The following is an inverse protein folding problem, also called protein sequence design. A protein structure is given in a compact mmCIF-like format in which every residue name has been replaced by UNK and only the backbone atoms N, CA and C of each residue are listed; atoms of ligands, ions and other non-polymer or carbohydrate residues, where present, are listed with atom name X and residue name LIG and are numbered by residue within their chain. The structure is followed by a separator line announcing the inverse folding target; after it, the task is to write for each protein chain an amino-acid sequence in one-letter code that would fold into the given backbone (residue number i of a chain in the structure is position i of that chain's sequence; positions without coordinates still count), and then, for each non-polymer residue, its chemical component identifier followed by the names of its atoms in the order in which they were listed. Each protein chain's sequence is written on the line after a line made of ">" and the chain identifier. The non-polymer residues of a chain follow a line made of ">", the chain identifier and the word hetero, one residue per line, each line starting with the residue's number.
data_IF_568594694963
#
_entry.id   IF_568594694963
#
_cell.length_a   1.000
_cell.length_b   1.000
_cell.length_c   1.000
_cell.angle_alpha   90.00
_cell.angle_beta   90.00
_cell.angle_gamma   90.00
#
_symmetry.space_group_name_H-M   'P 1'
#
loop_
_entity.id
_entity.type
_entity.pdbx_description
1 polymer ?
#
# COMPACT_ATOMS: atom_id res chain seq x y z
N UNK A 1 31.63 -19.07 38.61
CA UNK A 1 30.40 -19.91 39.51
C UNK A 1 29.54 -20.51 37.60
N UNK A 2 30.15 -21.94 37.40
CA UNK A 2 29.49 -21.82 35.79
C UNK A 2 28.11 -22.95 36.32
N UNK A 3 27.40 -22.86 35.17
CA UNK A 3 26.64 -23.59 35.37
C UNK A 3 25.84 -23.67 33.80
N UNK A 4 26.17 -24.66 33.25
CA UNK A 4 26.08 -25.28 32.09
C UNK A 4 24.75 -26.07 32.36
N UNK A 5 23.48 -25.67 31.21
CA UNK A 5 23.01 -26.68 31.42
C UNK A 5 22.10 -27.13 29.58
N UNK A 6 22.62 -28.52 29.34
CA UNK A 6 22.40 -29.94 28.47
C UNK A 6 20.80 -29.68 28.39
N UNK A 7 20.62 -29.51 27.38
CA UNK A 7 18.81 -30.26 27.46
C UNK A 7 18.18 -30.61 25.87
N UNK A 8 18.19 -32.24 25.92
CA UNK A 8 18.17 -33.19 24.64
C UNK A 8 17.45 -32.88 23.75
N UNK A 9 17.83 -33.05 22.42
CA UNK A 9 17.07 -33.04 21.02
C UNK A 9 15.90 -34.18 21.28
N UNK A 10 14.74 -34.48 20.42
CA UNK A 10 14.22 -35.91 20.27
C UNK A 10 14.22 -35.82 19.18
N UNK A 11 14.26 -37.68 18.93
CA UNK A 11 14.31 -38.15 17.76
C UNK A 11 13.41 -38.16 16.35
N UNK A 12 13.39 -37.90 15.23
CA UNK A 12 12.53 -38.22 13.48
C UNK A 12 12.09 -39.28 13.83
N UNK A 13 10.86 -39.08 13.20
CA UNK A 13 10.15 -40.61 12.95
C UNK A 13 9.76 -40.40 11.36
N UNK A 14 10.35 -41.25 10.63
CA UNK A 14 10.12 -41.49 9.50
C UNK A 14 8.72 -41.87 9.29
N UNK A 15 7.57 -41.76 8.52
CA UNK A 15 6.46 -42.26 8.04
C UNK A 15 6.26 -42.48 6.73
N UNK A 16 6.67 -43.67 6.05
CA UNK A 16 6.20 -44.29 5.43
C UNK A 16 5.01 -43.65 4.04
N UNK A 17 5.42 -44.00 2.87
CA UNK A 17 4.65 -44.11 1.69
C UNK A 17 3.71 -44.60 1.38
N UNK A 18 2.37 -44.40 1.08
CA UNK A 18 1.77 -45.74 0.43
C UNK A 18 1.12 -45.19 -1.23
N UNK A 19 1.47 -45.77 -1.54
CA UNK A 19 1.18 -45.06 -3.27
C UNK A 19 -0.31 -46.00 -3.59
N UNK A 20 -1.07 -45.45 -4.04
CA UNK A 20 -2.40 -45.68 -4.46
C UNK A 20 -2.82 -45.27 -5.48
N UNK A 21 -3.02 -46.00 -6.46
CA UNK A 21 -3.66 -46.40 -7.61
C UNK A 21 -4.55 -45.83 -8.11
N UNK A 22 -4.91 -45.24 -9.55
CA UNK A 22 -5.78 -44.68 -10.98
C UNK A 22 -6.54 -45.67 -10.78
N UNK A 23 -8.03 -45.09 -10.84
CA UNK A 23 -9.28 -45.72 -11.72
C UNK A 23 -9.95 -44.68 -12.19
N UNK A 24 -9.78 -44.71 -13.46
CA UNK A 24 -10.51 -43.92 -14.89
C UNK A 24 -11.86 -44.12 -14.81
N UNK A 25 -13.02 -43.54 -15.14
CA UNK A 25 -13.92 -43.34 -15.56
C UNK A 25 -14.54 -42.44 -15.68
N UNK A 26 -14.74 -42.07 -17.24
CA UNK A 26 -15.94 -41.54 -18.24
C UNK A 26 -17.18 -41.79 -17.87
N UNK A 27 -17.57 -40.19 -18.08
CA UNK A 27 -18.98 -39.94 -18.85
C UNK A 27 -20.02 -39.01 -18.36
N UNK A 28 -20.32 -37.88 -19.24
CA UNK A 28 -21.37 -37.15 -19.05
C UNK A 28 -21.23 -35.59 -19.09
N UNK A 29 -21.56 -35.07 -20.32
CA UNK A 29 -22.14 -33.19 -20.71
C UNK A 29 -22.92 -33.25 -19.61
N UNK A 30 -22.37 -31.55 -19.26
CA UNK A 30 -23.20 -30.41 -18.58
C UNK A 30 -22.46 -29.04 -19.38
N UNK A 31 -22.86 -28.84 -20.42
CA UNK A 31 -22.48 -27.10 -20.58
C UNK A 31 -23.71 -26.60 -19.71
N UNK A 32 -22.68 -26.03 -18.95
CA UNK A 32 -23.24 -24.54 -17.95
C UNK A 32 -22.34 -23.17 -18.70
N UNK A 33 -22.47 -22.58 -19.68
CA UNK A 33 -22.00 -21.53 -19.99
C UNK A 33 -22.76 -20.48 -18.86
N UNK A 34 -21.53 -20.03 -17.75
CA UNK A 34 -21.73 -18.76 -17.21
C UNK A 34 -21.04 -17.78 -17.81
N UNK A 35 -22.18 -16.97 -18.69
CA UNK A 35 -21.77 -15.38 -18.99
C UNK A 35 -21.26 -14.32 -17.98
N UNK A 36 -20.66 -14.39 -17.64
CA UNK A 36 -19.92 -13.58 -16.59
C UNK A 36 -20.05 -12.31 -17.58
N UNK A 37 -21.01 -10.94 -17.41
CA UNK A 37 -20.51 -9.89 -17.83
C UNK A 37 -19.80 -8.95 -17.60
N UNK A 38 -18.77 -8.83 -18.06
CA UNK A 38 -17.90 -7.55 -18.07
C UNK A 38 -18.08 -6.50 -18.62
N UNK A 39 -18.69 -5.81 -17.71
CA UNK A 39 -18.74 -4.02 -18.18
C UNK A 39 -18.10 -3.70 -17.49
N UNK A 40 -16.58 -3.29 -18.13
CA UNK A 40 -15.68 -2.34 -18.23
C UNK A 40 -16.20 -1.38 -19.59
N UNK A 41 -16.66 -0.04 -19.24
CA UNK A 41 -16.55 0.55 -20.28
C UNK A 41 -15.40 1.53 -20.96
N UNK A 42 -14.89 0.31 -22.09
CA UNK A 42 -13.77 1.36 -23.22
C UNK A 42 -14.37 2.55 -23.77
N UNK A 43 -14.21 3.57 -23.59
CA UNK A 43 -13.96 4.71 -24.11
C UNK A 43 -12.72 4.66 -25.08
N UNK A 44 -12.90 4.25 -26.46
CA UNK A 44 -12.22 4.05 -27.56
C UNK A 44 -11.56 5.50 -28.16
N UNK A 45 -10.28 5.73 -27.64
CA UNK A 45 -9.27 6.85 -28.66
C UNK A 45 -9.05 5.98 -29.84
N UNK A 46 -9.31 6.94 -31.38
CA UNK A 46 -8.41 7.03 -32.72
C UNK A 46 -8.00 7.25 -33.24
N UNK A 47 -6.34 6.62 -33.29
CA UNK A 47 -5.00 6.89 -34.15
C UNK A 47 -5.55 5.82 -35.44
N UNK A 48 -5.16 6.34 -36.65
CA UNK A 48 -4.93 5.58 -37.40
C UNK A 48 -6.07 5.06 -38.30
N UNK A 49 -7.24 5.24 -37.22
CA UNK A 49 -8.03 4.16 -38.07
C UNK A 49 -8.71 2.79 -36.72
N UNK A 50 -7.57 2.44 -35.86
CA UNK A 50 -7.28 1.47 -34.51
C UNK A 50 -7.99 2.85 -33.48
N UNK A 51 -9.12 1.65 -33.18
CA UNK A 51 -9.58 1.91 -31.59
C UNK A 51 -7.92 1.35 -30.62
N UNK A 52 -7.60 2.14 -29.96
CA UNK A 52 -7.03 1.82 -28.90
C UNK A 52 -7.80 2.13 -27.79
N UNK A 53 -7.86 0.66 -27.09
CA UNK A 53 -8.83 0.67 -25.65
C UNK A 53 -8.02 1.71 -24.41
N UNK A 54 -8.34 2.45 -24.12
CA UNK A 54 -8.03 3.07 -23.16
C UNK A 54 -8.24 2.36 -21.99
N UNK A 55 -7.54 1.80 -21.08
CA UNK A 55 -7.30 0.95 -19.56
C UNK A 55 -7.54 2.22 -18.48
N UNK A 56 -8.20 2.19 -17.91
CA UNK A 56 -8.25 3.29 -16.50
C UNK A 56 -8.17 2.35 -15.64
N UNK A 57 -6.70 2.83 -14.56
CA UNK A 57 -6.20 2.06 -13.70
C UNK A 57 -6.49 2.58 -12.58
N UNK A 58 -7.23 2.00 -10.99
CA UNK A 58 -7.64 2.44 -10.18
C UNK A 58 -6.67 1.94 -9.48
N UNK A 59 -5.70 2.89 -8.23
CA UNK A 59 -4.92 2.85 -7.40
C UNK A 59 -5.35 3.01 -6.07
N UNK A 60 -5.19 2.17 -5.09
CA UNK A 60 -6.17 2.74 -3.80
C UNK A 60 -4.29 2.22 -2.51
N UNK A 61 -4.54 2.90 -1.77
CA UNK A 61 -3.89 2.78 -0.11
C UNK A 61 -4.26 2.69 0.91
N UNK A 62 -3.90 1.95 1.59
CA UNK A 62 -4.87 1.92 3.18
C UNK A 62 -3.99 1.60 4.16
N UNK A 63 -3.26 2.60 5.62
CA UNK A 63 -3.12 2.15 6.08
C UNK A 63 -3.90 1.15 7.84
N UNK A 64 -4.12 0.13 7.66
CA UNK A 64 -4.92 -0.95 7.98
C UNK A 64 -4.53 -0.57 9.64
N UNK A 65 -3.74 -0.57 10.03
CA UNK A 65 -3.30 -0.69 10.99
C UNK A 65 -4.02 -1.84 12.11
N UNK A 66 -3.08 -3.19 11.60
CA UNK A 66 -3.49 -4.80 11.85
C UNK A 66 -4.74 -5.47 11.11
N UNK A 67 -4.60 -5.76 9.89
CA UNK A 67 -4.95 -6.47 8.90
C UNK A 67 -6.27 -7.59 9.84
N UNK A 68 -5.76 -8.16 10.46
CA UNK A 68 -7.01 -8.92 11.32
C UNK A 68 -7.91 -8.66 11.53
N UNK A 69 -7.57 -6.85 12.09
CA UNK A 69 -8.92 -6.26 12.84
C UNK A 69 -9.45 -5.65 12.01
N UNK A 70 -9.16 -5.86 10.66
CA UNK A 70 -9.89 -4.47 9.83
C UNK A 70 -10.12 -5.30 8.57
N UNK A 71 -10.11 -6.77 8.65
CA UNK A 71 -10.29 -7.96 7.48
C UNK A 71 -11.60 -7.09 6.99
N UNK A 72 -12.88 -7.28 7.49
CA UNK A 72 -14.44 -7.28 7.09
C UNK A 72 -14.36 -5.77 6.06
N UNK A 73 -13.24 -4.66 6.41
CA UNK A 73 -13.46 -3.28 5.90
C UNK A 73 -12.89 -3.62 5.18
N UNK A 74 -11.82 -4.34 4.68
CA UNK A 74 -10.63 -4.16 3.61
C UNK A 74 -11.82 -5.14 2.61
N UNK A 75 -11.93 -6.37 2.96
CA UNK A 75 -13.27 -6.73 1.66
C UNK A 75 -14.70 -6.11 1.35
N UNK A 76 -15.18 -5.77 2.04
CA UNK A 76 -16.38 -4.70 1.93
C UNK A 76 -16.33 -3.63 0.97
N UNK A 77 -14.79 -2.98 0.89
CA UNK A 77 -14.44 -1.88 0.31
C UNK A 77 -13.73 -2.39 -0.64
N UNK A 78 -12.89 -3.31 -1.31
CA UNK A 78 -13.05 -4.18 -2.59
C UNK A 78 -13.72 -4.83 -3.47
N UNK A 79 -14.83 -5.04 -2.20
CA UNK A 79 -16.40 -5.44 -3.46
C UNK A 79 -17.02 -4.34 -4.15
N UNK A 80 -17.32 -3.43 -3.11
CA UNK A 80 -17.88 -1.92 -3.28
C UNK A 80 -16.66 -1.37 -4.61
N UNK A 81 -15.64 -1.20 -4.44
CA UNK A 81 -14.58 -0.10 -5.35
C UNK A 81 -13.78 -0.64 -6.42
N UNK A 82 -13.69 -2.47 -6.23
CA UNK A 82 -12.95 -3.18 -7.11
C UNK A 82 -11.58 -2.61 -7.50
N UNK A 83 -10.64 -2.10 -6.85
CA UNK A 83 -9.09 -1.14 -7.74
C UNK A 83 -8.50 -2.22 -8.14
N UNK A 84 -7.97 -1.55 -9.18
CA UNK A 84 -6.62 -2.70 -10.08
C UNK A 84 -6.03 -3.20 -8.78
N UNK A 85 -5.22 -2.03 -8.08
CA UNK A 85 -4.16 -2.17 -6.97
C UNK A 85 -4.94 -1.41 -6.00
N UNK A 86 -4.51 -1.92 -4.53
CA UNK A 86 -4.54 -1.91 -2.86
C UNK A 86 -3.04 -2.04 -2.60
N UNK A 87 -2.68 -1.08 -1.81
CA UNK A 87 -1.50 -0.90 -1.33
C UNK A 87 -1.86 -0.82 0.03
N UNK A 88 -1.25 -1.88 1.12
CA UNK A 88 -1.74 -1.62 2.47
C UNK A 88 -0.63 -1.56 3.50
N UNK A 89 -0.33 -0.77 4.27
CA UNK A 89 0.53 -0.55 5.16
C UNK A 89 0.21 -1.34 7.10
N UNK A 90 1.12 -1.09 7.90
CA UNK A 90 0.87 -1.55 9.10
C UNK A 90 -0.09 -3.16 9.34
N UNK A 91 0.05 -4.20 8.42
CA UNK A 91 -0.42 -5.09 8.67
C UNK A 91 -0.39 -5.71 10.17
N UNK A 92 0.74 -4.90 10.83
CA UNK A 92 1.35 -5.76 12.83
C UNK A 92 0.81 -7.28 12.17
N UNK A 93 1.23 -8.42 11.05
CA UNK A 93 1.02 -9.16 11.49
C UNK A 93 2.03 -9.91 10.69
N UNK A 94 2.73 -11.21 11.30
CA UNK A 94 3.90 -12.15 10.81
C UNK A 94 3.31 -13.06 9.75
N UNK A 95 3.89 -13.51 8.83
CA UNK A 95 3.98 -14.10 7.37
C UNK A 95 3.07 -15.40 7.76
N UNK A 96 2.87 -15.98 8.69
CA UNK A 96 2.34 -17.08 9.11
C UNK A 96 1.03 -17.13 9.58
N UNK A 97 0.67 -15.79 9.66
CA UNK A 97 -1.27 -15.77 10.69
C UNK A 97 -1.40 -14.40 9.57
N UNK A 98 -0.67 -14.18 8.41
CA UNK A 98 -1.32 -13.96 7.51
C UNK A 98 -2.91 -13.83 6.78
N UNK A 99 -3.77 -13.65 6.55
CA UNK A 99 -4.92 -13.73 6.10
C UNK A 99 -5.25 -14.30 5.00
N UNK A 100 -4.48 -15.08 4.43
CA UNK A 100 -3.93 -15.04 2.60
C UNK A 100 -5.52 -15.77 2.38
N UNK A 101 -5.83 -16.77 2.33
CA UNK A 101 -6.73 -17.33 1.77
C UNK A 101 -8.05 -16.59 1.74
N UNK A 102 -8.39 -15.95 2.71
CA UNK A 102 -9.66 -15.18 3.17
C UNK A 102 -9.42 -13.84 1.98
N UNK A 103 -8.12 -13.08 1.63
CA UNK A 103 -8.11 -12.25 0.93
C UNK A 103 -7.94 -12.70 -0.71
N UNK A 104 -7.35 -13.99 -0.62
CA UNK A 104 -7.42 -14.10 -2.17
C UNK A 104 -8.83 -14.65 -2.48
N UNK A 105 -9.56 -15.39 -1.79
CA UNK A 105 -11.24 -15.38 -1.64
C UNK A 105 -12.04 -14.57 -2.87
N UNK A 106 -11.72 -12.77 -2.07
CA UNK A 106 -11.93 -11.80 -3.27
C UNK A 106 -11.47 -11.57 -4.65
N UNK A 107 -10.91 -12.89 -4.62
CA UNK A 107 -9.85 -12.76 -6.35
C UNK A 107 -9.29 -12.11 -6.63
N UNK A 108 -8.52 -11.14 -5.71
CA UNK A 108 -7.19 -10.78 -5.76
C UNK A 108 -6.28 -11.39 -5.76
N UNK A 109 -4.94 -11.39 -5.71
CA UNK A 109 -3.43 -12.01 -5.96
C UNK A 109 -2.81 -11.26 -4.67
N UNK A 110 -2.49 -11.49 -3.97
CA UNK A 110 -2.37 -11.40 -2.59
C UNK A 110 -0.50 -11.09 -2.72
N UNK A 111 0.03 -10.25 -2.21
CA UNK A 111 1.34 -10.33 -1.82
C UNK A 111 1.67 -9.50 -0.39
N UNK A 112 2.62 -9.89 0.24
CA UNK A 112 2.98 -9.65 1.84
C UNK A 112 3.98 -9.65 2.30
N UNK A 113 4.34 -8.91 3.32
CA UNK A 113 5.50 -9.16 4.30
C UNK A 113 5.58 -8.59 5.24
N UNK A 114 5.55 -9.23 6.55
CA UNK A 114 4.82 -9.19 7.35
C UNK A 114 6.06 -9.06 8.75
N UNK A 115 6.24 -8.32 10.14
CA UNK A 115 6.15 -8.40 11.09
C UNK A 115 5.80 -8.72 12.54
N UNK A 116 6.20 -9.73 13.72
CA UNK A 116 5.65 -9.54 14.50
C UNK A 116 4.94 -8.19 15.29
N UNK A 117 3.57 -8.10 15.66
CA UNK A 117 3.24 -6.91 16.78
C UNK A 117 3.47 -5.34 15.55
N UNK A 118 4.74 -5.08 14.62
CA UNK A 118 5.21 -4.24 13.85
C UNK A 118 4.83 -4.01 12.69
N UNK A 119 5.15 -3.19 11.66
CA UNK A 119 4.73 -2.74 10.62
C UNK A 119 4.13 -3.83 9.18
N UNK A 120 4.57 -4.11 8.27
CA UNK A 120 4.05 -5.20 7.45
C UNK A 120 3.45 -4.64 6.16
N UNK A 121 3.74 -4.34 4.96
CA UNK A 121 3.10 -3.72 4.09
C UNK A 121 2.67 -5.36 3.08
N UNK A 122 1.08 -5.20 2.65
CA UNK A 122 0.58 -5.62 1.51
C UNK A 122 0.34 -5.28 0.35
N UNK A 123 0.23 -6.04 -1.20
CA UNK A 123 -0.04 -5.30 -2.09
C UNK A 123 -1.20 -6.35 -2.63
N UNK A 124 -2.51 -6.15 -3.16
CA UNK A 124 -3.47 -6.77 -3.76
C UNK A 124 -3.26 -6.47 -5.37
N UNK A 125 -3.69 -7.20 -6.28
CA UNK A 125 -3.64 -6.86 -7.50
C UNK A 125 -4.79 -7.85 -8.14
N UNK A 126 -5.44 -7.03 -9.28
CA UNK A 126 -6.61 -8.23 -9.61
C UNK A 126 -6.26 -9.00 -10.80
N UNK A 127 -5.00 -8.54 -11.75
CA UNK A 127 -3.88 -9.18 -12.41
C UNK A 127 -2.73 -10.01 -11.79
N UNK A 128 -1.99 -10.85 -12.46
CA UNK A 128 -0.80 -11.47 -11.69
C UNK A 128 0.32 -9.98 -11.81
N UNK A 129 1.16 -9.45 -11.46
CA UNK A 129 1.80 -8.80 -11.30
C UNK A 129 3.11 -9.14 -11.99
N UNK A 130 3.67 -8.24 -13.23
CA UNK A 130 4.84 -8.67 -13.63
C UNK A 130 6.13 -8.67 -13.12
N UNK A 131 6.11 -8.57 -11.56
CA UNK A 131 7.50 -8.67 -10.86
C UNK A 131 6.84 -7.90 -9.54
N UNK A 132 6.89 -8.31 -8.55
CA UNK A 132 7.11 -8.39 -6.99
C UNK A 132 8.51 -8.20 -6.52
N UNK A 133 8.95 -7.22 -5.66
CA UNK A 133 10.74 -6.96 -4.42
C UNK A 133 10.18 -6.01 -3.39
N UNK A 134 10.65 -6.56 -2.31
CA UNK A 134 10.46 -6.53 -1.61
C UNK A 134 11.72 -5.69 -0.83
N UNK A 135 11.28 -4.54 0.15
CA UNK A 135 12.73 -4.19 0.91
C UNK A 135 13.57 -3.24 -0.10
N UNK A 136 14.74 -2.55 0.17
CA UNK A 136 15.65 -1.64 -0.34
C UNK A 136 16.62 -2.51 -1.68
N UNK A 137 16.79 -3.08 -1.65
CA UNK A 137 17.91 -3.91 -2.52
C UNK A 137 19.02 -3.48 -2.71
N UNK A 138 19.27 -2.68 -1.58
CA UNK A 138 20.67 -1.96 -1.73
C UNK A 138 21.97 -2.81 -1.14
N UNK A 139 21.99 -4.29 -0.71
CA UNK A 139 23.03 -4.86 0.20
C UNK A 139 23.57 -4.42 1.75
N UNK A 140 22.75 -2.95 2.32
CA UNK A 140 23.21 -2.81 3.47
C UNK A 140 21.95 -3.74 4.44
N UNK A 141 22.84 -3.75 5.56
CA UNK A 141 22.48 -5.09 6.15
C UNK A 141 21.25 -4.17 7.06
N UNK A 142 19.64 -5.37 6.15
CA UNK A 142 18.94 -5.34 6.53
C UNK A 142 18.06 -5.13 8.15
N UNK A 143 18.19 -3.94 8.51
CA UNK A 143 16.66 -4.00 9.11
C UNK A 143 15.72 -4.39 8.15
N UNK A 144 15.58 -5.65 8.14
CA UNK A 144 13.87 -5.82 7.62
C UNK A 144 13.20 -5.41 8.06
N UNK A 145 12.43 -4.15 8.31
CA UNK A 145 11.13 -3.76 8.96
C UNK A 145 10.40 -4.01 7.68
N UNK A 146 9.58 -4.69 7.07
CA UNK A 146 8.82 -4.60 6.41
C UNK A 146 7.92 -3.50 5.71
N UNK A 147 8.81 -2.80 5.43
CA UNK A 147 8.09 -1.01 5.42
C UNK A 147 8.16 -0.69 3.41
N UNK A 148 8.59 -2.06 3.02
CA UNK A 148 8.75 -0.99 1.20
C UNK A 148 8.11 -2.44 0.24
N UNK A 149 7.12 -2.57 -0.68
CA UNK A 149 7.37 -3.62 -1.86
C UNK A 149 7.07 -2.64 -2.74
N UNK A 150 7.92 -3.18 -3.62
CA UNK A 150 7.26 -2.69 -5.41
C UNK A 150 6.45 -3.99 -6.01
N UNK A 151 5.50 -3.71 -6.16
CA UNK A 151 4.80 -4.24 -7.53
C UNK A 151 5.12 -4.04 -9.02
N UNK A 152 5.08 -4.45 -10.36
CA UNK A 152 4.56 -3.98 -11.66
C UNK A 152 3.08 -4.78 -11.45
N UNK A 153 2.13 -3.82 -12.57
CA UNK A 153 1.12 -3.89 -13.00
C UNK A 153 1.12 -3.52 -14.93
N UNK A 154 0.99 -4.27 -15.67
CA UNK A 154 0.88 -3.31 -16.92
C UNK A 154 2.38 -2.82 -17.50
N UNK A 155 3.45 -3.02 -16.96
CA UNK A 155 4.54 -1.99 -16.67
C UNK A 155 4.71 -1.03 -15.94
N UNK A 156 3.79 -1.01 -15.18
CA UNK A 156 3.93 0.43 -14.19
C UNK A 156 4.37 -0.21 -12.60
N UNK A 157 5.70 0.07 -12.29
CA UNK A 157 5.77 0.18 -11.00
C UNK A 157 5.03 0.71 -10.20
N UNK A 158 4.77 0.36 -9.31
CA UNK A 158 4.04 0.58 -8.00
C UNK A 158 4.44 0.86 -6.78
N UNK A 159 5.09 1.55 -6.05
CA UNK A 159 6.09 1.44 -4.76
C UNK A 159 5.46 1.85 -3.94
N UNK A 160 4.62 0.82 -2.81
CA UNK A 160 4.35 1.06 -1.60
C UNK A 160 4.63 1.44 -0.63
N UNK A 161 4.67 2.12 0.04
CA UNK A 161 5.85 2.00 1.75
C UNK A 161 4.69 2.67 2.63
N UNK A 162 5.23 1.68 3.60
CA UNK A 162 5.38 2.35 5.10
C UNK A 162 6.25 3.02 6.30
N UNK A 163 6.47 4.46 5.91
CA UNK A 163 7.38 5.24 6.38
C UNK A 163 7.43 5.34 7.56
N UNK A 164 8.78 5.30 8.60
CA UNK A 164 8.67 5.28 9.72
C UNK A 164 8.39 6.21 10.36
N UNK A 165 7.65 6.29 11.24
CA UNK A 165 6.74 7.48 11.73
C UNK A 165 7.87 8.47 12.82
N UNK A 166 8.99 8.13 13.15
CA UNK A 166 9.81 8.94 13.58
C UNK A 166 9.69 8.96 15.37
N UNK A 167 8.43 8.65 15.80
CA UNK A 167 8.25 9.22 17.51
C UNK A 167 8.23 10.25 17.81
N UNK A 168 9.69 11.51 17.43
CA UNK A 168 9.85 13.17 18.03
C UNK A 168 11.15 13.37 17.88
N UNK A 169 11.04 14.35 17.47
CA UNK A 169 12.05 15.07 16.88
C UNK A 169 13.43 15.32 17.69
N UNK A 170 14.50 14.96 17.24
CA UNK A 170 16.02 14.69 18.16
C UNK A 170 16.23 13.97 18.46
N UNK A 171 15.29 12.58 18.27
CA UNK A 171 15.46 11.35 18.52
C UNK A 171 15.82 10.33 17.58
N UNK A 172 17.12 9.12 17.79
CA UNK A 172 17.18 8.10 16.57
C UNK A 172 16.54 7.49 16.00
N UNK A 173 15.20 7.44 16.14
CA UNK A 173 13.90 7.59 15.55
C UNK A 173 13.42 8.44 14.11
N UNK A 174 13.65 9.68 14.82
CA UNK A 174 13.62 10.47 13.91
C UNK A 174 14.52 10.47 12.94
N UNK A 175 15.46 10.67 13.12
CA UNK A 175 16.93 10.32 12.31
C UNK A 175 16.62 9.37 11.52
N UNK A 176 16.63 7.93 11.93
CA UNK A 176 16.30 6.96 11.08
C UNK A 176 15.21 7.29 10.20
N UNK A 177 14.32 7.58 10.42
CA UNK A 177 12.84 8.75 9.41
C UNK A 177 13.99 9.34 8.30
N UNK A 178 14.50 10.57 8.64
CA UNK A 178 15.52 11.16 7.47
C UNK A 178 16.21 10.40 7.04
N UNK A 179 17.09 9.48 7.04
CA UNK A 179 17.83 8.42 6.51
C UNK A 179 17.11 7.72 5.67
N UNK A 180 15.79 7.11 5.97
CA UNK A 180 14.91 6.28 5.20
C UNK A 180 14.82 6.97 3.70
N UNK A 181 14.05 8.74 3.79
CA UNK A 181 14.06 9.09 2.41
C UNK A 181 14.67 9.22 1.68
N UNK A 182 15.91 9.44 2.42
CA UNK A 182 17.62 9.86 1.64
C UNK A 182 17.84 8.08 1.00
N UNK A 183 17.92 7.23 2.03
CA UNK A 183 17.42 5.64 1.23
C UNK A 183 16.82 5.62 0.05
N UNK A 184 14.95 6.09 0.23
CA UNK A 184 14.24 5.86 -0.94
C UNK A 184 14.70 6.68 -2.08
N UNK A 185 15.01 7.97 -1.82
CA UNK A 185 15.38 8.79 -3.20
C UNK A 185 16.63 7.90 -3.85
N UNK A 186 17.36 7.24 -3.72
CA UNK A 186 18.30 6.43 -3.74
C UNK A 186 17.82 5.28 -4.56
N UNK A 187 16.87 4.21 -4.00
CA UNK A 187 16.13 3.54 -4.44
C UNK A 187 15.47 3.86 -6.12
N UNK A 188 14.67 5.28 -5.99
CA UNK A 188 13.99 5.27 -7.19
C UNK A 188 14.96 6.13 -8.14
N UNK A 189 16.37 6.46 -8.08
CA UNK A 189 17.30 6.69 -9.09
C UNK A 189 17.89 5.27 -9.60
N UNK A 190 18.10 3.71 -8.59
CA UNK A 190 18.21 2.99 -9.20
C UNK A 190 17.41 2.00 -9.87
N UNK A 191 16.05 2.15 -9.58
CA UNK A 191 15.41 1.38 -10.12
C UNK A 191 14.18 1.44 -10.94
N UNK A 192 14.13 3.11 -10.88
CA UNK A 192 12.95 3.89 -11.60
C UNK A 192 13.58 4.93 -12.81
N UNK A 193 12.98 5.33 -13.21
CA UNK A 193 13.23 6.49 -14.46
C UNK A 193 11.96 8.18 -14.46
N UNK A 194 12.26 8.86 -14.11
CA UNK A 194 11.07 9.73 -13.64
C UNK A 194 10.58 10.11 -15.00
N UNK A 195 11.14 9.60 -16.13
CA UNK A 195 10.61 9.65 -17.57
C UNK A 195 8.87 8.31 -17.65
N UNK A 196 9.44 7.47 -17.30
CA UNK A 196 8.36 6.32 -17.07
C UNK A 196 7.50 6.49 -16.11
N UNK A 197 6.23 6.07 -16.64
CA UNK A 197 5.27 5.97 -16.02
C UNK A 197 5.68 5.16 -14.66
N UNK A 198 5.34 5.42 -13.27
CA UNK A 198 5.43 5.23 -12.13
C UNK A 198 4.79 5.69 -10.57
N UNK A 199 4.29 4.74 -10.13
CA UNK A 199 3.45 5.73 -9.06
C UNK A 199 4.12 4.92 -7.65
N UNK A 200 4.13 5.99 -6.57
CA UNK A 200 4.60 6.01 -5.52
C UNK A 200 3.48 6.23 -4.12
N UNK A 201 3.35 5.29 -3.88
CA UNK A 201 1.93 5.56 -2.85
C UNK A 201 2.11 4.73 -1.22
N UNK A 202 1.48 5.27 -0.23
CA UNK A 202 1.17 4.85 1.05
C UNK A 202 1.37 5.55 2.15
N UNK A 203 1.57 5.52 3.25
CA UNK A 203 1.77 6.16 4.73
C UNK A 203 3.05 6.32 4.42
N UNK A 204 3.46 8.05 4.32
CA UNK A 204 4.19 8.64 4.01
C UNK A 204 4.45 9.18 5.92
N UNK A 205 3.70 9.36 6.47
CA UNK A 205 4.07 9.47 8.08
C UNK A 205 4.34 11.29 7.88
N UNK A 206 4.01 11.70 6.94
CA UNK A 206 4.27 13.75 6.65
C UNK A 206 2.66 13.86 6.00
N UNK A 207 2.73 15.31 6.78
CA UNK A 207 2.11 16.07 6.27
C UNK A 207 2.73 17.28 5.68
N UNK A 208 2.61 17.52 4.06
CA UNK A 208 3.75 18.10 3.43
C UNK A 208 4.03 19.67 3.34
N UNK A 209 2.65 20.25 3.64
CA UNK A 209 2.21 21.64 3.87
C UNK A 209 0.92 21.71 4.54
N UNK A 210 1.18 23.18 4.87
CA UNK A 210 0.09 23.63 6.11
C UNK A 210 -1.22 22.88 5.60
N UNK A 211 -2.07 22.89 4.26
CA UNK A 211 -3.31 22.52 4.38
C UNK A 211 -3.71 21.03 4.55
N UNK A 212 -2.57 20.02 4.98
CA UNK A 212 -2.56 19.01 5.03
C UNK A 212 -2.88 18.41 6.50
N UNK A 213 -2.89 19.77 7.33
CA UNK A 213 -2.81 19.19 8.80
C UNK A 213 -4.03 20.37 9.55
N UNK A 214 -4.58 20.25 10.50
CA UNK A 214 -5.84 20.67 10.81
C UNK A 214 -4.73 21.66 11.90
N UNK A 215 -5.08 23.05 12.24
CA UNK A 215 -4.37 23.75 13.21
C UNK A 215 -2.46 23.97 13.09
N UNK A 216 -2.50 24.21 11.39
CA UNK A 216 -0.95 23.37 11.63
C UNK A 216 0.15 24.66 12.36
N UNK A 217 -0.01 26.09 13.08
CA UNK A 217 0.49 27.05 13.83
C UNK A 217 0.65 26.04 15.42
N UNK A 218 -0.29 24.61 15.80
CA UNK A 218 -0.13 23.89 16.77
C UNK A 218 0.78 22.97 16.70
N UNK A 219 1.16 22.68 15.34
CA UNK A 219 1.76 21.15 14.94
C UNK A 219 3.03 21.27 14.47
N UNK A 220 3.76 22.74 14.48
CA UNK A 220 4.92 22.50 14.13
C UNK A 220 6.08 22.29 14.43
N UNK A 221 6.17 21.49 15.62
CA UNK A 221 7.38 20.79 16.19
C UNK A 221 7.23 18.68 16.33
N UNK A 222 5.65 19.01 15.69
CA UNK A 222 5.00 17.38 15.19
C UNK A 222 6.02 16.77 14.18
N UNK A 223 6.23 15.41 14.46
CA UNK A 223 7.50 14.86 14.01
C UNK A 223 6.84 14.48 12.37
N UNK A 224 5.01 14.67 11.88
CA UNK A 224 4.65 14.63 10.92
C UNK A 224 4.65 15.53 10.24
N UNK A 225 4.63 16.89 10.79
CA UNK A 225 5.01 18.39 10.44
C UNK A 225 6.25 19.12 10.49
N UNK A 226 7.12 18.47 11.22
CA UNK A 226 8.47 19.76 11.23
C UNK A 226 8.91 19.58 10.31
N UNK A 227 9.89 21.00 9.69
CA UNK A 227 10.26 21.55 8.67
C UNK A 227 11.59 20.12 8.25
N UNK A 228 11.78 19.65 9.01
CA UNK A 228 13.13 18.31 8.65
C UNK A 228 12.59 17.36 7.74
N UNK A 229 11.68 16.79 8.05
CA UNK A 229 10.62 15.65 7.37
C UNK A 229 10.08 16.02 6.49
N UNK A 230 9.54 17.60 6.22
CA UNK A 230 8.70 17.84 5.17
C UNK A 230 9.76 17.91 3.86
N UNK A 231 11.21 18.58 4.49
CA UNK A 231 12.43 18.80 3.57
C UNK A 231 12.83 17.52 2.68
N UNK A 232 12.62 16.42 3.40
CA UNK A 232 13.46 15.07 2.98
C UNK A 232 12.44 14.32 2.34
N UNK A 233 10.96 15.13 2.41
CA UNK A 233 10.05 14.12 1.62
C UNK A 233 10.09 15.07 0.67
N UNK A 234 10.00 16.62 0.35
CA UNK A 234 9.94 17.42 -0.77
C UNK A 234 11.18 16.59 -1.55
N UNK A 235 12.66 16.33 -1.23
CA UNK A 235 13.44 15.92 -2.25
C UNK A 235 13.67 14.85 -2.56
N UNK A 236 12.62 13.19 -1.87
CA UNK A 236 12.35 12.01 -2.26
C UNK A 236 11.45 12.49 -3.63
N UNK A 237 10.55 13.40 -3.32
CA UNK A 237 9.32 14.14 -4.04
C UNK A 237 9.98 14.85 -5.28
N UNK A 238 10.77 15.60 -5.16
CA UNK A 238 11.70 16.11 -6.22
C UNK A 238 12.62 15.14 -7.74
N UNK A 239 12.28 14.18 -7.25
CA UNK A 239 13.11 13.12 -7.98
C UNK A 239 12.26 13.14 -9.68
N UNK A 240 11.25 13.23 -9.12
CA UNK A 240 10.30 13.22 -10.81
C UNK A 240 8.86 12.92 -10.48
N UNK A 241 8.29 12.74 -8.80
CA UNK A 241 7.14 12.81 -9.03
C UNK A 241 6.14 13.99 -8.28
N UNK A 242 4.70 13.67 -8.59
CA UNK A 242 3.59 14.45 -8.42
C UNK A 242 3.04 14.13 -8.09
N UNK A 243 2.16 15.01 -6.86
CA UNK A 243 1.05 14.43 -5.53
C UNK A 243 -0.01 14.40 -6.63
N UNK A 244 -0.67 13.72 -6.46
CA UNK A 244 -1.61 13.84 -8.12
C UNK A 244 -3.27 14.21 -6.65
N UNK A 245 -3.43 14.43 -5.51
CA UNK A 245 -4.20 14.93 -5.04
C UNK A 245 -4.28 16.26 -4.89
N UNK A 246 -2.54 16.59 -4.61
CA UNK A 246 -2.57 18.53 -4.68
C UNK A 246 -2.64 18.86 -6.33
N UNK A 247 -2.38 18.13 -7.47
CA UNK A 247 -2.63 18.59 -8.70
C UNK A 247 -3.57 18.88 -9.49
N UNK A 248 -4.91 17.85 -8.35
CA UNK A 248 -6.26 18.02 -9.03
C UNK A 248 -7.08 18.75 -8.01
N UNK A 249 -6.50 19.18 -6.57
CA UNK A 249 -7.53 19.89 -5.97
C UNK A 249 -6.36 20.51 -5.45
N UNK A 250 -5.59 21.48 -5.46
CA UNK A 250 -4.56 22.58 -4.80
C UNK A 250 -4.49 23.10 -3.63
N UNK A 251 -6.02 23.48 -3.37
CA UNK A 251 -6.51 23.85 -2.38
C UNK A 251 -7.56 23.42 -1.70
N UNK A 252 -8.14 22.28 -1.59
CA UNK A 252 -9.10 21.54 -0.96
C UNK A 252 -8.47 20.71 0.01
N UNK A 253 -8.67 21.14 1.40
CA UNK A 253 -8.13 20.11 2.71
C UNK A 253 -8.80 19.20 2.36
N UNK A 254 -8.16 17.77 2.23
CA UNK A 254 -8.66 16.45 2.74
C UNK A 254 -7.63 15.52 3.54
N UNK A 255 -8.22 14.90 4.45
CA UNK A 255 -7.16 14.41 5.57
C UNK A 255 -7.63 12.35 4.90
N UNK A 256 -6.59 12.15 5.68
CA UNK A 256 -6.32 10.59 5.56
C UNK A 256 -6.44 9.84 6.37
N UNK A 257 -5.96 10.65 8.01
CA UNK A 257 -5.86 10.25 9.21
C UNK A 257 -6.53 11.08 10.26
N UNK A 258 -6.88 10.30 11.48
CA UNK A 258 -7.57 11.12 12.25
C UNK A 258 -7.62 10.66 13.92
N UNK A 259 -6.59 10.64 14.77
CA UNK A 259 -6.25 10.00 16.22
C UNK A 259 -7.37 9.79 16.45
N UNK A 260 -7.49 8.29 17.16
CA UNK A 260 -8.53 7.02 17.61
C UNK A 260 -8.63 7.52 18.92
N UNK A 261 -7.57 7.63 19.10
CA UNK A 261 -7.52 7.97 21.18
C UNK A 261 -8.27 9.24 21.62
N UNK A 262 -8.62 10.44 20.39
CA UNK A 262 -9.74 11.42 20.60
C UNK A 262 -10.85 11.17 19.93
N UNK A 263 -11.78 10.72 20.55
CA UNK A 263 -12.56 10.38 19.55
C UNK A 263 -13.36 11.59 19.11
N UNK A 264 -13.54 12.18 19.02
CA UNK A 264 -14.19 13.87 18.44
C UNK A 264 -13.46 14.33 17.30
N UNK A 265 -11.97 13.52 17.09
CA UNK A 265 -11.07 14.16 16.28
C UNK A 265 -11.89 14.04 14.29
N UNK A 266 -12.95 12.90 14.76
CA UNK A 266 -13.36 12.81 12.92
C UNK A 266 -14.54 13.88 13.05
N UNK A 267 -15.29 14.05 13.90
CA UNK A 267 -16.42 14.91 13.62
C UNK A 267 -16.03 16.29 13.98
N UNK A 268 -15.13 16.89 14.59
CA UNK A 268 -14.22 17.91 14.66
C UNK A 268 -13.24 18.28 13.32
N UNK A 269 -13.14 17.48 12.36
CA UNK A 269 -12.25 17.14 11.65
C UNK A 269 -11.06 17.83 12.07
N UNK A 270 -10.67 16.80 12.65
CA UNK A 270 -8.96 17.58 13.27
C UNK A 270 -8.04 16.29 12.51
N UNK A 271 -7.81 15.89 11.46
CA UNK A 271 -7.25 15.11 10.46
C UNK A 271 -5.93 15.72 10.17
N UNK A 272 -5.38 14.43 9.21
CA UNK A 272 -3.89 15.25 8.62
C UNK A 272 -4.02 13.96 7.49
N UNK A 273 -3.19 14.48 6.32
CA UNK A 273 -3.09 13.95 4.89
C UNK A 273 -1.93 13.29 5.38
N UNK A 274 -1.40 11.92 5.54
CA UNK A 274 -0.43 11.53 5.92
C UNK A 274 -0.64 10.17 4.59
N UNK A 275 -1.32 9.84 3.91
CA UNK A 275 -1.37 9.13 3.26
C UNK A 275 -1.29 10.01 2.05
N UNK A 276 -0.62 9.24 1.02
CA UNK A 276 0.07 10.01 -0.30
C UNK A 276 -0.45 8.80 -1.35
N UNK A 277 -0.67 9.07 -2.74
CA UNK A 277 -0.79 8.60 -4.39
C UNK A 277 0.19 10.01 -4.74
N UNK A 278 1.50 9.16 -5.52
CA UNK A 278 2.04 10.22 -6.24
C UNK A 278 2.86 9.44 -6.98
N UNK A 279 2.49 10.34 -8.73
CA UNK A 279 2.84 9.18 -9.41
C UNK A 279 4.08 10.33 -10.57
N UNK A 280 5.01 9.36 -11.65
CA UNK A 280 5.73 10.17 -12.73
C UNK A 280 4.94 11.29 -13.34
N UNK A 281 5.90 12.34 -13.71
CA UNK A 281 4.96 13.50 -14.45
C UNK A 281 3.96 12.99 -15.64
N UNK A 282 4.14 12.13 -16.57
CA UNK A 282 3.78 12.01 -17.63
C UNK A 282 2.05 11.10 -17.26
N UNK A 283 2.35 10.36 -16.07
CA UNK A 283 1.42 10.06 -15.66
C UNK A 283 0.38 10.29 -14.64
N UNK A 284 0.98 11.30 -13.98
CA UNK A 284 0.04 12.42 -12.54
C UNK A 284 -0.71 12.93 -14.19
N UNK A 285 -0.49 13.55 -14.93
CA UNK A 285 -0.89 14.43 -16.31
C UNK A 285 -2.55 13.19 -16.49
N UNK A 286 -1.92 12.19 -16.53
CA UNK A 286 -3.21 10.84 -16.93
C UNK A 286 -4.67 10.66 -16.00
N UNK A 287 -3.78 11.62 -14.43
CA UNK A 287 -4.86 11.26 -13.01
C UNK A 287 -5.87 12.03 -13.61
N UNK A 288 -7.28 10.97 -13.45
CA UNK A 288 -8.98 11.90 -13.58
C UNK A 288 -9.57 12.36 -12.31
N UNK A 289 -9.37 11.26 -11.39
CA UNK A 289 -9.79 11.57 -10.17
C UNK A 289 -9.11 10.78 -8.97
N UNK A 290 -9.06 11.65 -7.88
CA UNK A 290 -8.64 11.08 -6.55
C UNK A 290 -9.45 11.64 -5.95
N UNK A 291 -9.58 10.40 -4.77
CA UNK A 291 -10.56 10.75 -3.15
C UNK A 291 -10.41 9.97 -2.55
N UNK A 292 -10.95 10.44 -0.56
CA UNK A 292 -10.83 9.96 0.05
C UNK A 292 -12.05 9.63 0.48
N UNK A 293 -11.71 7.93 0.92
CA UNK A 293 -13.32 7.49 0.88
C UNK A 293 -13.31 7.44 2.86
N UNK A 294 -13.84 8.36 3.46
CA UNK A 294 -14.21 8.52 4.60
C UNK A 294 -15.05 7.60 5.47
N UNK A 295 -15.83 7.06 4.80
CA UNK A 295 -16.88 5.46 4.55
C UNK A 295 -16.33 4.71 6.00
N UNK A 296 -15.09 3.97 5.80
CA UNK A 296 -14.72 3.17 6.64
C UNK A 296 -13.93 3.27 7.79
N UNK A 297 -13.77 5.08 7.96
CA UNK A 297 -13.55 5.16 8.96
C UNK A 297 -14.27 5.89 10.24
N UNK A 298 -15.70 6.03 9.69
CA UNK A 298 -16.58 5.75 10.75
C UNK A 298 -16.91 4.58 11.18
N UNK A 299 -16.57 3.51 10.49
CA UNK A 299 -17.26 2.04 10.75
C UNK A 299 -16.83 1.57 12.37
N UNK A 300 -17.30 0.72 13.02
CA UNK A 300 -16.84 0.13 14.00
C UNK A 300 -15.20 -0.63 14.14
N UNK A 301 -14.44 -0.05 14.78
CA UNK A 301 -12.67 -0.63 15.11
C UNK A 301 -12.35 -0.22 13.80
N UNK A 302 -12.69 0.90 13.38
CA UNK A 302 -11.83 1.58 12.05
C UNK A 302 -10.55 1.71 12.29
N UNK A 303 -9.84 1.88 11.59
CA UNK A 303 -8.36 2.32 11.62
C UNK A 303 -8.12 3.78 11.55
N UNK A 304 -6.94 3.83 12.39
CA UNK A 304 -7.01 5.65 12.51
C UNK A 304 -7.08 6.22 11.18
N UNK A 305 -6.50 5.61 10.13
CA UNK A 305 -6.35 5.79 8.68
C UNK A 305 -7.77 5.56 7.65
N UNK A 306 -7.59 6.26 6.49
CA UNK A 306 -9.01 5.88 5.57
C UNK A 306 -8.22 5.73 4.36
N UNK A 307 -9.35 4.70 3.24
CA UNK A 307 -8.48 4.74 1.87
C UNK A 307 -8.65 5.93 1.14
N UNK A 308 -6.88 6.11 0.58
CA UNK A 308 -7.50 6.90 -0.48
C UNK A 308 -6.92 6.53 -1.83
N UNK A 309 -7.59 6.84 -3.19
CA UNK A 309 -7.48 6.10 -4.25
C UNK A 309 -7.29 6.96 -5.04
N UNK A 310 -6.88 6.95 -6.57
CA UNK A 310 -6.66 7.81 -7.76
C UNK A 310 -6.83 6.84 -9.07
N UNK A 311 -7.85 7.62 -9.94
CA UNK A 311 -7.65 6.48 -11.13
C UNK A 311 -7.06 7.35 -12.46
N UNK A 312 -6.26 6.81 -13.20
CA UNK A 312 -5.62 7.08 -14.25
C UNK A 312 -5.81 6.18 -15.52
N UNK A 313 -5.58 6.84 -16.79
CA UNK A 313 -5.66 6.66 -18.11
C UNK A 313 -4.16 6.36 -18.12
N UNK A 314 -4.03 4.40 -18.36
CA UNK A 314 -3.18 4.01 -18.98
C UNK A 314 -2.91 3.24 -20.21
#
# INVERSE_FOLDING_TARGET
>A
MDISFCVDAPAEKEVESKDCQQDNNDNGHGRHTATGIFSHFLLPIRIDGRKIAQFAMKIATYNVNSIRIRLDAIISWLEKHQPDVLCIQETKCQDELFPLLVLQSTGYKVYYRGMKSYNGVAVLTRVEPDGVFYGFDDQLPEVDDARLMRVAVGGIPIINTYVPNGYKIGTPQHEYKLKWYARLKTYFTQHLSPDRPAIWCGDMNVAPEPIDVHSPEKHLKHVCFHESVRKVYKDAVSWGFVDVLRQLYPDRQMFTFWDYLRPSSLEQNKGWRLDHILATRRLAEKCRRVDVDIEPRRAPRASDHTFLWAEFDV
#
